data_IF_738597161442
#
_entry.id   IF_738597161442
#
_cell.length_a   1.000
_cell.length_b   1.000
_cell.length_c   1.000
_cell.angle_alpha   90.00
_cell.angle_beta   90.00
_cell.angle_gamma   90.00
#
_symmetry.space_group_name_H-M   'P 1'
#
loop_
_entity.id
_entity.type
_entity.pdbx_description
1 polymer ?
#
# COMPACT_ATOMS: atom_id res chain seq x y z
N UNK A 1 -13.14 -19.60 -19.59
CA UNK A 1 -14.26 -18.05 -19.24
C UNK A 1 -13.46 -17.22 -18.19
N UNK A 2 -13.01 -17.56 -16.81
CA UNK A 2 -12.23 -17.16 -16.10
C UNK A 2 -10.92 -15.84 -16.38
N UNK A 3 -10.40 -16.49 -17.11
CA UNK A 3 -8.94 -15.97 -17.75
C UNK A 3 -9.17 -14.72 -18.44
N UNK A 4 -10.40 -14.63 -19.21
CA UNK A 4 -10.87 -13.77 -20.26
C UNK A 4 -11.64 -12.76 -19.44
N UNK A 5 -12.56 -12.97 -18.23
CA UNK A 5 -13.16 -12.01 -17.42
C UNK A 5 -12.02 -11.39 -16.74
N UNK A 6 -10.77 -12.02 -15.75
CA UNK A 6 -9.86 -11.16 -15.18
C UNK A 6 -9.03 -10.22 -16.14
N UNK A 7 -8.31 -10.79 -17.42
CA UNK A 7 -7.97 -9.76 -18.43
C UNK A 7 -9.19 -8.89 -18.34
N UNK A 8 -10.06 -8.34 -18.94
CA UNK A 8 -11.01 -7.66 -19.04
C UNK A 8 -11.26 -6.82 -18.21
N UNK A 9 -10.97 -7.30 -16.64
CA UNK A 9 -10.88 -6.45 -15.31
C UNK A 9 -9.70 -6.07 -15.24
N UNK A 10 -8.75 -6.30 -15.56
CA UNK A 10 -7.22 -5.64 -15.42
C UNK A 10 -7.28 -4.34 -16.58
N UNK A 11 -7.36 -4.93 -17.83
CA UNK A 11 -7.38 -3.99 -18.69
C UNK A 11 -8.41 -2.62 -18.29
N UNK A 12 -9.42 -2.94 -17.63
CA UNK A 12 -10.48 -1.55 -17.51
C UNK A 12 -9.65 -0.70 -16.25
N UNK A 13 -8.96 -1.48 -15.70
CA UNK A 13 -7.68 -0.74 -14.43
C UNK A 13 -7.23 0.42 -14.98
N UNK A 14 -6.81 -0.04 -16.40
CA UNK A 14 -6.49 1.18 -17.18
C UNK A 14 -6.84 2.72 -17.19
N UNK A 15 -8.02 3.09 -17.11
CA UNK A 15 -9.31 3.80 -17.47
C UNK A 15 -10.20 4.06 -16.47
N UNK A 16 -10.40 2.71 -15.52
CA UNK A 16 -11.30 2.74 -14.41
C UNK A 16 -10.96 2.04 -13.43
N UNK A 17 -11.18 3.32 -11.83
CA UNK A 17 -10.74 2.88 -10.52
C UNK A 17 -12.21 2.20 -10.23
N UNK A 18 -12.14 0.91 -9.16
CA UNK A 18 -12.99 0.78 -8.70
C UNK A 18 -13.23 1.17 -7.26
N UNK A 19 -14.32 2.00 -6.52
CA UNK A 19 -14.33 2.49 -5.26
C UNK A 19 -14.22 1.82 -4.30
N UNK A 20 -13.73 0.57 -4.34
CA UNK A 20 -13.47 -0.73 -3.33
C UNK A 20 -12.82 -1.69 -3.98
N UNK A 21 -12.14 -2.68 -3.04
CA UNK A 21 -11.73 -3.91 -3.40
C UNK A 21 -12.60 -4.82 -2.96
N UNK A 22 -12.23 -6.14 -3.13
CA UNK A 22 -12.80 -7.69 -2.92
C UNK A 22 -12.69 -7.28 -1.20
N UNK A 23 -11.32 -6.81 -0.75
CA UNK A 23 -10.86 -7.14 0.96
C UNK A 23 -11.80 -5.89 1.48
N UNK A 24 -11.80 -4.71 0.72
CA UNK A 24 -12.78 -3.96 1.99
C UNK A 24 -14.23 -4.26 2.07
N UNK A 25 -14.25 -5.53 1.76
CA UNK A 25 -15.93 -5.64 1.71
C UNK A 25 -16.15 -6.79 2.14
N UNK A 26 -14.99 -7.49 3.15
CA UNK A 26 -15.03 -8.31 3.52
C UNK A 26 -15.95 -8.80 4.73
N UNK A 27 -15.60 -7.65 5.84
CA UNK A 27 -16.55 -7.20 6.53
C UNK A 27 -18.01 -5.92 6.03
N UNK A 28 -18.88 -6.13 6.48
CA UNK A 28 -19.82 -5.03 6.33
C UNK A 28 -19.74 -4.07 6.95
N UNK A 29 -19.02 -3.55 7.88
CA UNK A 29 -18.58 -2.66 8.54
C UNK A 29 -18.69 -1.41 8.03
N UNK A 30 -18.11 -0.31 8.61
CA UNK A 30 -17.63 1.31 8.19
C UNK A 30 -16.41 0.99 8.31
N UNK A 31 -16.08 1.62 6.88
CA UNK A 31 -14.55 1.91 6.57
C UNK A 31 -14.15 3.18 6.75
N UNK A 32 -12.48 2.94 6.32
CA UNK A 32 -12.00 4.58 6.13
C UNK A 32 -11.74 4.60 4.72
N UNK A 33 -11.76 5.39 4.11
CA UNK A 33 -11.74 5.03 2.44
C UNK A 33 -11.54 6.47 1.80
N UNK A 34 -10.65 6.90 0.69
CA UNK A 34 -10.94 7.75 0.00
C UNK A 34 -9.95 7.47 -1.10
N UNK A 35 -10.52 7.67 -2.39
CA UNK A 35 -8.97 7.48 -3.75
C UNK A 35 -8.57 8.46 -3.66
N UNK A 36 -7.45 8.33 -3.69
CA UNK A 36 -6.11 9.45 -4.36
C UNK A 36 -5.38 9.30 -5.90
N UNK A 37 -5.19 10.58 -7.04
CA UNK A 37 -4.49 10.04 -7.76
C UNK A 37 -3.15 10.10 -7.00
N UNK A 38 -2.32 9.41 -7.91
CA UNK A 38 -0.61 9.22 -7.64
C UNK A 38 -0.39 10.07 -7.56
N UNK A 39 -0.40 11.54 -8.72
CA UNK A 39 -0.61 12.89 -8.60
C UNK A 39 -0.43 13.67 -7.60
N UNK A 40 -1.33 13.04 -6.48
CA UNK A 40 -1.29 13.95 -5.48
C UNK A 40 -0.70 13.36 -4.73
N UNK A 41 0.23 12.40 -4.42
CA UNK A 41 0.99 11.42 -3.58
C UNK A 41 2.49 11.83 -3.20
N UNK A 42 3.03 11.87 -1.84
CA UNK A 42 4.45 12.19 -1.83
C UNK A 42 5.07 10.95 -2.68
N UNK A 43 5.99 11.61 -2.74
CA UNK A 43 7.41 10.73 -3.58
C UNK A 43 7.89 9.79 -2.66
N UNK A 44 8.63 10.27 -1.30
CA UNK A 44 8.29 9.53 -0.10
C UNK A 44 7.67 8.41 -0.09
N UNK A 45 6.43 8.54 0.33
CA UNK A 45 5.54 7.18 0.23
C UNK A 45 5.93 6.60 -1.01
N UNK A 46 5.73 6.83 -1.75
CA UNK A 46 6.11 5.67 -3.50
C UNK A 46 7.42 4.86 -3.16
N UNK A 47 8.12 5.37 -2.77
CA UNK A 47 9.46 5.57 -3.08
C UNK A 47 9.37 4.29 -0.73
N UNK A 48 9.31 4.49 -0.13
CA UNK A 48 9.37 3.73 1.28
C UNK A 48 8.44 2.58 0.46
N UNK A 49 7.46 2.59 0.20
CA UNK A 49 6.53 1.59 -0.46
C UNK A 49 7.25 0.30 -1.15
N UNK A 50 7.65 1.27 -2.33
CA UNK A 50 8.54 -0.02 -3.28
C UNK A 50 9.83 -0.23 -2.55
N UNK A 51 10.28 0.36 -1.50
CA UNK A 51 11.86 -0.03 -1.33
C UNK A 51 11.56 -1.24 0.23
N UNK A 52 10.15 -0.98 1.14
CA UNK A 52 9.49 -2.25 1.94
C UNK A 52 9.37 -3.46 1.15
N UNK A 53 8.52 -3.06 0.35
CA UNK A 53 7.64 -4.11 0.00
C UNK A 53 8.10 -5.14 -1.56
N UNK A 54 8.80 -4.33 -2.11
CA UNK A 54 9.18 -4.49 -3.15
C UNK A 54 10.43 -4.07 -4.34
N UNK A 55 11.46 -3.85 -3.76
CA UNK A 55 12.66 -2.98 -4.34
C UNK A 55 13.12 -3.46 -5.71
N UNK A 56 12.50 -4.61 -5.96
CA UNK A 56 12.88 -4.91 -7.80
C UNK A 56 11.63 -4.66 -8.57
N UNK A 57 10.70 -3.94 -8.23
CA UNK A 57 9.47 -3.49 -9.08
C UNK A 57 9.61 -2.74 -10.64
N UNK A 58 10.38 -2.00 -10.19
CA UNK A 58 11.00 -1.25 -12.00
C UNK A 58 12.38 -2.14 -12.45
N UNK A 59 12.69 -3.00 -11.82
CA UNK A 59 13.88 -4.02 -12.87
C UNK A 59 13.45 -4.88 -13.40
N UNK A 60 11.95 -5.59 -12.62
CA UNK A 60 11.52 -7.00 -13.74
C UNK A 60 10.25 -6.70 -14.78
N UNK A 61 10.32 -7.79 -15.67
CA UNK A 61 9.33 -7.20 -16.35
C UNK A 61 8.19 -8.22 -16.48
N UNK A 62 7.75 -8.53 -15.21
CA UNK A 62 7.10 -9.59 -15.17
C UNK A 62 6.63 -8.99 -13.43
N UNK A 63 4.83 -10.04 -13.14
CA UNK A 63 4.65 -9.80 -11.82
C UNK A 63 5.68 -10.26 -10.65
N UNK A 64 6.71 -11.27 -11.43
CA UNK A 64 7.85 -11.39 -9.60
C UNK A 64 8.42 -12.77 -10.93
N UNK A 65 9.77 -13.00 -9.98
CA UNK A 65 10.71 -14.44 -11.00
C UNK A 65 9.99 -15.23 -10.74
N UNK A 66 10.01 -16.39 -11.44
CA UNK A 66 9.49 -17.57 -11.71
C UNK A 66 10.56 -18.34 -10.62
N UNK A 67 12.07 -18.29 -10.70
CA UNK A 67 12.77 -18.66 -9.65
C UNK A 67 12.08 -18.42 -8.16
N UNK A 68 12.10 -17.68 -7.75
CA UNK A 68 11.30 -17.21 -6.47
C UNK A 68 10.13 -18.00 -6.10
N UNK A 69 9.07 -18.09 -7.30
CA UNK A 69 7.90 -19.03 -6.96
C UNK A 69 8.55 -20.59 -6.96
N UNK A 70 9.23 -20.72 -7.51
CA UNK A 70 9.37 -22.34 -7.79
C UNK A 70 10.99 -23.07 -6.14
N UNK A 71 11.54 -21.49 -5.91
CA UNK A 71 12.41 -21.79 -4.47
C UNK A 71 11.15 -21.49 -3.06
N UNK A 72 10.26 -21.33 -3.42
CA UNK A 72 9.38 -20.56 -1.98
C UNK A 72 8.25 -22.12 -2.40
N UNK A 73 7.98 -22.61 -3.08
CA UNK A 73 7.23 -24.31 -3.72
C UNK A 73 8.46 -25.12 -2.95
N UNK A 74 9.12 -25.45 -3.28
CA UNK A 74 10.36 -26.31 -3.25
C UNK A 74 10.49 -25.98 -1.36
N UNK A 75 10.70 -24.96 -0.51
CA UNK A 75 10.98 -24.71 0.44
C UNK A 75 9.41 -25.08 1.68
N UNK A 76 8.29 -25.02 0.72
CA UNK A 76 6.54 -25.63 1.33
C UNK A 76 6.91 -27.02 1.39
N UNK A 77 7.48 -27.79 0.73
CA UNK A 77 7.25 -28.77 0.53
C UNK A 77 8.36 -29.71 1.17
N UNK A 78 9.54 -28.79 1.31
CA UNK A 78 10.99 -29.28 2.22
C UNK A 78 10.80 -29.28 3.91
N UNK A 79 9.72 -28.61 4.15
CA UNK A 79 9.33 -27.72 5.80
C UNK A 79 10.67 -27.12 6.10
N UNK A 80 11.16 -26.21 4.64
CA UNK A 80 12.28 -25.15 5.40
C UNK A 80 11.45 -23.89 5.16
N UNK A 81 12.14 -23.26 6.47
CA UNK A 81 11.71 -21.60 6.43
C UNK A 81 12.06 -20.65 5.52
N UNK A 82 12.03 -20.55 4.06
CA UNK A 82 12.35 -19.03 3.40
C UNK A 82 10.90 -18.08 3.95
N UNK A 83 11.66 -17.18 4.61
CA UNK A 83 11.21 -15.48 4.50
C UNK A 83 11.14 -14.69 2.70
N UNK A 84 10.05 -15.14 2.21
CA UNK A 84 9.93 -14.29 1.29
C UNK A 84 8.78 -13.65 0.56
N UNK A 85 8.52 -12.10 0.72
CA UNK A 85 7.80 -11.76 0.57
C UNK A 85 6.92 -11.73 -0.59
N UNK A 86 5.49 -11.64 -1.05
CA UNK A 86 4.66 -11.39 -1.86
C UNK A 86 5.34 -9.52 -2.86
N UNK A 87 5.53 -9.99 -3.75
CA UNK A 87 5.36 -8.54 -4.98
C UNK A 87 4.39 -8.00 -4.59
N UNK A 88 4.30 -6.51 -5.00
CA UNK A 88 3.15 -5.29 -5.04
C UNK A 88 2.49 -5.77 -5.94
N UNK A 89 2.50 -6.44 -7.37
CA UNK A 89 1.59 -6.72 -8.03
C UNK A 89 0.68 -7.83 -7.67
N UNK A 90 1.36 -9.12 -6.72
CA UNK A 90 0.63 -10.05 -6.28
C UNK A 90 -0.09 -9.68 -5.24
N UNK A 91 -0.02 -8.54 -4.13
CA UNK A 91 -0.36 -8.03 -2.80
C UNK A 91 -1.68 -7.18 -3.33
N UNK A 92 -1.95 -6.67 -4.29
CA UNK A 92 -2.86 -5.99 -5.02
C UNK A 92 -3.47 -6.84 -5.87
N UNK A 93 -3.38 -7.79 -6.59
CA UNK A 93 -3.96 -9.14 -6.95
C UNK A 93 -4.99 -9.36 -5.73
N UNK A 94 -4.28 -9.69 -4.76
CA UNK A 94 -5.10 -10.34 -3.63
C UNK A 94 -6.19 -9.29 -2.86
N UNK A 95 -5.97 -8.23 -2.45
CA UNK A 95 -6.45 -7.31 -2.33
C UNK A 95 -8.08 -6.83 -3.24
N UNK A 96 -7.59 -6.87 -4.43
CA UNK A 96 -8.58 -6.69 -5.39
C UNK A 96 -9.84 -7.87 -5.69
N UNK A 97 -9.15 -8.99 -5.68
CA UNK A 97 -9.82 -10.04 -6.42
C UNK A 97 -10.27 -11.85 -5.28
N UNK A 98 -9.42 -11.41 -4.05
CA UNK A 98 -9.84 -12.72 -3.38
C UNK A 98 -10.07 -11.92 -2.30
N UNK A 99 -11.08 -12.73 -1.18
CA UNK A 99 -10.89 -12.83 -0.05
C UNK A 99 -9.56 -13.64 0.96
N UNK A 100 -9.63 -13.27 1.73
CA UNK A 100 -8.73 -13.81 2.78
C UNK A 100 -9.03 -15.36 2.74
N UNK A 101 -8.87 -16.24 2.60
CA UNK A 101 -8.75 -17.69 2.63
C UNK A 101 -7.21 -18.45 2.50
N UNK A 102 -7.52 -19.59 3.08
CA UNK A 102 -5.85 -20.23 3.37
C UNK A 102 -5.52 -20.95 2.82
N UNK A 103 -6.39 -21.24 1.85
CA UNK A 103 -5.91 -22.53 0.98
C UNK A 103 -4.74 -22.53 0.00
N UNK A 104 -3.59 -23.16 0.26
CA UNK A 104 -2.98 -23.26 -0.68
C UNK A 104 -2.71 -23.65 -1.74
N UNK A 105 -3.66 -24.16 -2.29
CA UNK A 105 -4.20 -24.78 -3.47
C UNK A 105 -4.47 -23.50 -4.14
N UNK A 106 -5.19 -22.42 -3.75
CA UNK A 106 -6.00 -20.98 -4.19
C UNK A 106 -4.65 -20.38 -4.05
N UNK A 107 -3.62 -20.18 -3.45
CA UNK A 107 -2.56 -19.60 -3.69
C UNK A 107 -1.50 -19.40 -4.60
N UNK A 108 -1.71 -20.81 -5.45
CA UNK A 108 -0.90 -21.28 -7.06
C UNK A 108 -1.28 -20.52 -7.76
N UNK A 109 -3.47 -20.36 -8.01
CA UNK A 109 -3.76 -20.27 -8.56
C UNK A 109 -4.09 -18.77 -8.87
N UNK A 110 -4.36 -17.95 -7.63
CA UNK A 110 -3.91 -16.27 -7.07
C UNK A 110 -2.91 -15.60 -8.07
N UNK A 111 -1.63 -16.36 -8.08
CA UNK A 111 -0.70 -15.64 -9.41
C UNK A 111 -1.31 -15.22 -10.57
N UNK A 112 -2.04 -15.61 -10.90
CA UNK A 112 -2.55 -15.31 -12.75
C UNK A 112 -2.90 -13.67 -12.85
N UNK A 113 -3.83 -13.69 -11.77
CA UNK A 113 -3.95 -12.15 -11.53
C UNK A 113 -3.18 -10.90 -11.66
N UNK A 114 -2.02 -11.63 -10.94
CA UNK A 114 -0.43 -10.69 -10.52
C UNK A 114 0.03 -10.60 -12.02
N UNK A 115 0.12 -11.82 -12.62
CA UNK A 115 0.87 -11.68 -14.28
C UNK A 115 -0.01 -10.96 -15.36
N UNK A 116 -1.61 -11.33 -15.11
CA UNK A 116 -2.41 -9.78 -15.52
C UNK A 116 -2.21 -8.73 -15.30
N UNK A 117 -2.18 -8.44 -14.18
CA UNK A 117 -2.37 -6.70 -13.85
C UNK A 117 -0.82 -6.27 -14.36
N UNK A 118 0.54 -7.26 -14.35
CA UNK A 118 1.92 -6.41 -14.68
C UNK A 118 1.65 -6.57 -15.72
N UNK A 119 1.23 -7.36 -16.93
CA UNK A 119 1.35 -7.65 -18.38
C UNK A 119 0.23 -6.60 -18.78
N UNK A 120 -0.52 -5.76 -18.04
CA UNK A 120 -1.68 -5.11 -18.89
C UNK A 120 -1.33 -3.52 -18.19
N UNK A 121 -0.79 -3.31 -16.93
CA UNK A 121 -1.01 -2.01 -16.44
C UNK A 121 1.07 -1.31 -16.53
N UNK A 122 1.13 0.07 -16.47
CA UNK A 122 2.31 0.56 -15.90
C UNK A 122 2.64 0.13 -15.04
N UNK A 123 3.68 0.39 -14.46
CA UNK A 123 4.40 0.10 -12.81
C UNK A 123 3.47 1.22 -11.88
N UNK A 124 3.46 2.47 -12.24
CA UNK A 124 3.15 3.85 -11.68
C UNK A 124 1.23 3.24 -11.42
N UNK A 125 0.61 3.09 -12.53
CA UNK A 125 -0.79 2.52 -12.40
C UNK A 125 -1.08 1.49 -11.03
N UNK A 126 -0.29 0.36 -11.56
CA UNK A 126 -0.09 -1.02 -10.14
C UNK A 126 -0.08 -0.29 -8.70
N UNK A 127 1.19 0.88 -8.83
CA UNK A 127 1.44 1.43 -7.19
C UNK A 127 0.36 2.43 -7.07
N UNK A 128 -0.28 3.01 -7.71
CA UNK A 128 -1.36 4.08 -7.62
C UNK A 128 -2.22 3.37 -6.95
N UNK A 129 -3.22 2.23 -7.42
CA UNK A 129 -4.01 1.20 -7.07
C UNK A 129 -3.68 0.57 -5.65
N UNK A 130 -2.46 0.25 -5.76
CA UNK A 130 -1.70 -0.32 -4.48
C UNK A 130 -1.87 0.78 -3.48
N UNK A 131 -1.53 1.74 -3.40
CA UNK A 131 -1.86 2.49 -2.43
C UNK A 131 -3.29 3.22 -2.06
N UNK A 132 -3.63 2.76 -2.78
CA UNK A 132 -5.00 3.26 -2.85
C UNK A 132 -5.95 1.71 -2.32
N UNK A 133 -5.62 0.50 -2.36
CA UNK A 133 -6.42 -0.77 -2.06
C UNK A 133 -5.34 -1.32 -0.76
N UNK A 134 -4.42 -0.52 -0.19
CA UNK A 134 -3.36 -1.04 0.63
C UNK A 134 -4.48 -0.97 2.27
N UNK A 135 -4.31 -1.54 3.26
CA UNK A 135 -4.68 -1.75 4.49
C UNK A 135 -3.63 -1.04 5.17
N UNK A 136 -3.97 0.17 6.01
CA UNK A 136 -3.06 1.03 7.03
C UNK A 136 -3.47 0.87 7.81
N UNK A 137 -4.00 0.40 8.57
CA UNK A 137 -4.88 0.11 9.70
C UNK A 137 -6.07 -0.87 9.60
N UNK A 138 -6.44 -0.83 10.88
CA UNK A 138 -8.09 -1.85 10.79
C UNK A 138 -9.23 -1.02 10.50
N UNK A 139 -9.89 -1.76 9.08
CA UNK A 139 -10.99 -1.30 8.53
C UNK A 139 -10.57 0.82 8.00
N UNK A 140 -9.48 0.78 7.94
CA UNK A 140 -8.22 2.11 7.08
C UNK A 140 -7.73 1.28 6.13
N UNK A 141 -8.16 2.03 4.72
CA UNK A 141 -7.89 1.42 3.53
C UNK A 141 -7.17 2.98 2.97
N UNK A 142 -6.44 3.18 1.98
CA UNK A 142 -5.38 3.68 0.94
C UNK A 142 -5.20 4.94 1.79
N UNK A 143 -4.17 5.32 1.17
CA UNK A 143 -3.06 6.32 1.72
C UNK A 143 -3.67 8.06 1.73
N UNK A 144 -4.70 7.89 0.89
CA UNK A 144 -5.75 9.23 1.89
C UNK A 144 -5.63 8.93 2.87
N UNK A 145 -6.71 8.05 3.18
CA UNK A 145 -7.43 7.94 4.75
C UNK A 145 -6.22 7.48 5.10
N UNK A 146 -5.11 6.99 5.37
CA UNK A 146 -4.06 7.08 6.11
C UNK A 146 -3.22 8.15 6.66
N UNK A 147 -3.31 8.97 5.86
CA UNK A 147 -2.69 10.45 5.82
C UNK A 147 -2.52 11.54 6.66
N UNK A 148 -4.36 11.46 6.19
CA UNK A 148 -4.80 12.32 7.33
C UNK A 148 -5.34 11.85 8.80
N UNK A 149 -5.91 10.55 8.72
CA UNK A 149 -6.02 9.82 10.27
C UNK A 149 -4.93 9.78 11.17
N UNK A 150 -3.45 9.05 10.21
CA UNK A 150 -2.45 9.35 11.51
C UNK A 150 -1.70 10.70 11.66
N UNK A 151 -1.55 11.55 10.58
CA UNK A 151 -0.59 12.65 10.41
C UNK A 151 -1.39 13.77 10.18
N UNK A 152 -2.94 14.28 9.84
CA UNK A 152 -3.58 15.21 10.24
C UNK A 152 -2.56 16.35 8.60
N UNK A 153 -2.71 15.86 7.84
CA UNK A 153 -2.01 16.37 6.66
C UNK A 153 -2.40 15.68 5.05
N UNK A 154 -2.23 16.26 4.04
CA UNK A 154 -2.89 15.62 2.82
C UNK A 154 -1.37 14.68 2.28
N UNK A 155 -2.18 13.63 1.13
CA UNK A 155 -0.96 12.99 0.59
C UNK A 155 0.23 13.24 0.00
N UNK A 156 0.09 14.31 -0.15
CA UNK A 156 1.46 15.37 -0.77
C UNK A 156 2.27 15.77 -0.11
N UNK A 157 1.92 16.49 1.31
CA UNK A 157 2.69 16.89 2.44
C UNK A 157 3.38 15.56 3.31
N UNK A 158 2.94 14.20 2.92
CA UNK A 158 3.72 13.16 3.54
C UNK A 158 5.43 13.58 3.68
N UNK A 159 5.90 14.03 4.62
CA UNK A 159 7.99 13.75 4.78
C UNK A 159 8.23 12.40 4.84
N UNK A 160 9.19 12.69 4.50
CA UNK A 160 9.93 10.97 4.67
C UNK A 160 10.02 10.11 5.76
N UNK A 161 9.94 10.26 7.07
CA UNK A 161 9.89 9.74 7.94
C UNK A 161 8.27 8.80 7.82
N UNK A 162 7.34 10.25 8.11
CA UNK A 162 5.87 9.43 8.20
C UNK A 162 5.40 8.76 6.77
N UNK A 163 6.17 8.37 5.75
CA UNK A 163 6.34 7.51 4.45
C UNK A 163 7.01 6.73 5.07
N UNK A 164 7.69 5.77 6.13
CA UNK A 164 8.75 5.13 6.21
C UNK A 164 7.89 4.65 7.23
N UNK A 165 7.11 5.08 8.26
CA UNK A 165 5.84 4.61 8.98
C UNK A 165 5.23 3.67 8.22
N UNK A 166 4.62 4.10 7.48
CA UNK A 166 3.18 3.86 6.74
C UNK A 166 3.55 2.96 5.75
N UNK A 167 4.70 2.64 5.25
CA UNK A 167 5.41 1.18 4.32
C UNK A 167 5.36 0.46 5.83
N UNK A 168 6.65 0.42 6.61
CA UNK A 168 6.89 -0.07 7.85
C UNK A 168 5.33 -1.40 8.64
N UNK A 169 4.40 -0.43 8.41
CA UNK A 169 3.37 -0.77 8.80
C UNK A 169 2.16 -2.43 8.24
N UNK A 170 2.83 -1.88 6.71
CA UNK A 170 2.43 -2.60 5.75
C UNK A 170 2.28 -4.52 6.26
N UNK A 171 3.13 -4.77 6.59
CA UNK A 171 3.23 -6.32 7.22
C UNK A 171 1.88 -6.54 8.18
N UNK A 172 1.77 -5.89 9.09
CA UNK A 172 0.95 -6.09 9.67
C UNK A 172 -0.28 -5.26 10.37
N UNK A 173 -0.79 -4.66 9.38
CA UNK A 173 -1.52 -3.54 9.72
C UNK A 173 -3.37 -3.59 10.53
N UNK A 174 -3.16 -5.02 10.97
CA UNK A 174 -4.23 -4.87 11.97
C UNK A 174 -3.62 -4.85 13.15
N UNK A 175 -2.45 -4.27 13.38
CA UNK A 175 -1.92 -4.41 14.86
C UNK A 175 -1.00 -3.02 15.25
N UNK A 176 -2.03 -1.72 14.27
CA UNK A 176 -1.61 -0.62 14.23
C UNK A 176 -2.71 0.49 14.80
N UNK A 177 -2.63 1.14 16.02
CA UNK A 177 -3.11 2.48 16.54
C UNK A 177 -3.00 3.47 16.43
N UNK A 178 -3.95 4.76 16.61
CA UNK A 178 -3.50 6.19 16.29
C UNK A 178 -3.19 6.63 17.95
N UNK A 179 -2.06 7.34 17.98
CA UNK A 179 -2.01 8.36 19.38
C UNK A 179 -2.89 9.42 19.56
N UNK A 180 -3.42 9.83 20.76
CA UNK A 180 -4.15 10.61 20.63
C UNK A 180 -3.12 12.33 20.27
N UNK A 181 -3.91 13.40 19.65
CA UNK A 181 -3.17 14.24 18.58
C UNK A 181 -2.75 13.88 17.36
N UNK A 182 -2.75 12.19 17.29
CA UNK A 182 -1.87 11.46 16.04
C UNK A 182 -0.88 10.56 16.01
N UNK A 183 0.04 10.48 15.04
CA UNK A 183 1.02 9.40 15.07
C UNK A 183 0.59 7.76 15.18
N UNK A 184 1.19 7.31 14.68
CA UNK A 184 1.26 5.66 14.48
C UNK A 184 1.92 5.04 16.20
N UNK A 185 1.23 4.02 16.54
CA UNK A 185 1.88 3.38 17.44
C UNK A 185 0.83 2.01 17.28
N UNK A 186 1.48 0.74 18.38
CA UNK A 186 0.75 -0.52 18.41
C UNK A 186 -0.29 -0.70 19.63
N UNK A 187 -1.24 -1.48 19.63
CA UNK A 187 -1.64 -1.88 20.68
C UNK A 187 -0.56 -2.54 21.81
N UNK A 188 -1.19 -2.45 23.11
CA UNK A 188 -0.39 -3.12 24.11
C UNK A 188 -0.06 -4.47 24.57
N UNK A 189 -0.96 -5.10 23.56
CA UNK A 189 -1.36 -6.51 23.78
C UNK A 189 -0.75 -6.99 22.59
N UNK A 190 -0.09 -6.49 21.14
CA UNK A 190 0.19 -6.93 19.80
C UNK A 190 1.69 -8.11 20.21
N UNK A 191 1.44 -8.98 19.81
CA UNK A 191 2.36 -10.04 19.68
C UNK A 191 3.54 -9.35 18.98
N UNK A 192 5.08 -10.33 19.21
CA UNK A 192 6.02 -9.92 18.41
C UNK A 192 6.24 -10.98 17.26
N UNK A 193 6.54 -10.65 16.39
CA UNK A 193 7.33 -9.04 15.85
C UNK A 193 6.27 -8.69 15.61
N UNK A 194 5.44 -6.68 15.99
CA UNK A 194 4.74 -6.32 16.40
C UNK A 194 5.01 -4.89 14.87
N UNK A 195 3.71 -4.62 14.71
CA UNK A 195 3.63 -3.29 13.76
C UNK A 195 5.06 -2.48 14.32
N UNK A 196 4.80 -1.82 15.89
CA UNK A 196 5.78 -1.14 16.08
C UNK A 196 7.31 -1.84 15.65
N UNK A 197 7.81 -3.05 15.71
CA UNK A 197 9.05 -3.57 15.07
C UNK A 197 9.06 -3.10 14.15
N UNK A 198 7.98 -3.70 12.90
CA UNK A 198 8.25 -3.75 11.38
C UNK A 198 8.51 -1.67 10.99
N UNK A 199 7.99 -1.03 11.72
CA UNK A 199 8.19 0.46 11.67
C UNK A 199 9.42 1.19 12.31
N UNK A 200 9.65 0.65 13.10
CA UNK A 200 10.87 1.12 13.69
C UNK A 200 12.07 0.35 12.91
N UNK A 201 12.17 -0.86 11.97
CA UNK A 201 13.24 -1.14 11.30
C UNK A 201 13.35 -0.57 10.57
N UNK A 202 12.00 -0.50 9.77
CA UNK A 202 11.90 0.37 8.33
C UNK A 202 12.31 1.59 7.88
N UNK A 203 11.44 2.71 9.51
CA UNK A 203 12.18 4.25 9.43
C UNK A 203 13.51 4.32 9.76
N UNK A 204 13.86 3.58 10.93
CA UNK A 204 15.39 3.57 11.29
C UNK A 204 16.47 3.18 10.93
N UNK A 205 16.41 1.89 10.25
CA UNK A 205 17.46 1.28 9.80
C UNK A 205 17.74 0.93 8.12
N UNK A 206 16.08 -0.11 7.60
CA UNK A 206 15.95 -0.59 6.09
C UNK A 206 15.89 0.57 5.23
N UNK A 207 14.93 1.70 5.47
CA UNK A 207 14.55 1.97 4.28
C UNK A 207 15.95 3.47 3.76
N UNK A 208 16.09 3.68 4.96
CA UNK A 208 17.24 4.65 4.57
C UNK A 208 18.63 4.29 3.93
N UNK A 209 18.86 3.19 4.49
CA UNK A 209 20.18 1.79 3.88
C UNK A 209 19.86 1.52 2.35
N UNK A 210 18.16 0.85 2.06
CA UNK A 210 17.86 0.76 0.87
C UNK A 210 17.78 1.83 -0.20
N UNK A 211 17.46 3.28 0.52
CA UNK A 211 17.83 4.38 -0.33
C UNK A 211 18.92 4.49 -1.03
N UNK A 212 19.80 4.51 -0.07
CA UNK A 212 21.53 4.86 -0.10
C UNK A 212 22.12 3.74 -1.72
N UNK A 213 21.39 2.74 -1.16
CA UNK A 213 21.32 1.21 -2.28
C UNK A 213 21.37 1.67 -3.56
N UNK A 214 20.13 2.68 -3.80
CA UNK A 214 19.57 2.66 -4.61
C UNK A 214 20.14 3.95 -5.58
N UNK A 215 21.32 4.05 -4.69
CA UNK A 215 21.68 6.12 -5.16
C UNK A 215 20.75 7.26 -4.75
N UNK A 216 19.94 7.21 -3.76
CA UNK A 216 18.69 8.06 -3.62
C UNK A 216 17.18 7.61 -3.93
N UNK A 217 16.21 7.85 -3.52
CA UNK A 217 14.66 7.45 -3.37
C UNK A 217 14.33 8.17 -4.85
N UNK A 218 14.36 8.88 -5.51
CA UNK A 218 14.47 9.77 -6.82
C UNK A 218 14.94 8.50 -7.61
N UNK A 219 15.91 7.90 -7.69
CA UNK A 219 16.06 6.63 -8.55
C UNK A 219 15.22 5.78 -8.65
N UNK A 220 14.37 5.28 -7.27
CA UNK A 220 13.40 4.34 -7.26
C UNK A 220 12.25 3.94 -7.14
N UNK A 221 11.91 5.55 -7.70
CA UNK A 221 10.88 6.18 -8.27
C UNK A 221 10.98 6.05 -9.58
N UNK A 222 12.10 6.69 -10.48
CA UNK A 222 11.91 6.95 -11.69
C UNK A 222 12.22 5.23 -11.95
N UNK A 223 12.48 3.98 -11.25
CA UNK A 223 12.41 2.72 -12.33
C UNK A 223 10.93 2.41 -11.98
N UNK A 224 9.95 2.84 -11.94
CA UNK A 224 8.68 2.84 -11.79
C UNK A 224 8.47 3.50 -12.82
N UNK A 225 8.83 4.66 -13.48
CA UNK A 225 8.25 4.96 -14.44
C UNK A 225 7.53 6.53 -13.77
N UNK A 226 7.96 6.96 -12.64
CA UNK A 226 7.61 8.17 -12.01
C UNK A 226 8.27 9.29 -12.03
N UNK A 227 8.69 9.96 -13.15
CA UNK A 227 9.72 11.94 -13.25
C UNK A 227 9.50 12.61 -12.52
N UNK A 228 8.25 12.78 -12.56
CA UNK A 228 7.67 14.27 -11.48
C UNK A 228 7.65 13.96 -10.11
N UNK A 229 6.86 14.97 -9.80
CA UNK A 229 6.55 15.09 -7.70
C UNK A 229 5.49 15.22 -7.56
N UNK A 230 4.37 15.46 -6.17
CA UNK A 230 3.40 15.68 -6.16
C UNK A 230 3.25 17.56 -6.45
N UNK A 231 4.49 18.33 -6.18
CA UNK A 231 4.57 19.43 -6.37
C UNK A 231 3.96 20.04 -7.56
N UNK A 232 4.70 19.37 -8.64
CA UNK A 232 4.52 19.78 -10.09
C UNK A 232 3.05 19.43 -10.67
N UNK A 233 1.88 18.58 -9.93
CA UNK A 233 0.55 18.60 -9.92
C UNK A 233 0.05 19.50 -9.11
N UNK A 234 0.52 20.89 -8.27
CA UNK A 234 0.03 21.76 -7.68
C UNK A 234 -1.34 22.18 -7.73
N UNK A 235 -1.39 22.65 -9.20
CA UNK A 235 -1.98 23.47 -10.12
C UNK A 235 -4.19 22.70 -10.20
N UNK A 236 -3.99 20.97 -9.98
CA UNK A 236 -4.78 20.31 -9.91
C UNK A 236 -5.60 20.07 -8.72
N UNK A 237 -4.94 20.01 -7.51
CA UNK A 237 -4.96 20.34 -6.30
C UNK A 237 -7.17 20.24 -6.06
N UNK A 238 -7.48 21.22 -6.44
CA UNK A 238 -8.40 21.81 -6.61
C UNK A 238 -9.63 20.23 -6.87
N UNK A 239 -8.86 19.53 -7.59
CA UNK A 239 -10.04 18.10 -8.38
C UNK A 239 -10.44 17.29 -7.32
N UNK A 240 -11.58 16.78 -7.81
CA UNK A 240 -11.88 15.49 -6.43
C UNK A 240 -11.13 14.38 -6.06
N UNK A 241 -10.21 13.97 -6.89
CA UNK A 241 -8.94 13.22 -6.67
C UNK A 241 -7.90 13.26 -5.62
N UNK A 242 -7.84 14.45 -5.24
CA UNK A 242 -6.41 15.36 -4.84
C UNK A 242 -6.37 14.57 -3.19
N UNK A 243 -7.29 14.55 -2.69
CA UNK A 243 -7.75 14.41 -1.21
C UNK A 243 -6.89 15.13 -0.23
N UNK A 244 -7.95 16.69 -1.23
CA UNK A 244 -7.06 18.16 -0.37
C UNK A 244 -7.52 18.37 1.28
N UNK A 245 -8.83 17.49 1.89
CA UNK A 245 -9.20 17.68 2.79
C UNK A 245 -9.50 16.37 3.33
N UNK A 246 -9.01 16.41 4.63
CA UNK A 246 -9.77 15.31 5.43
C UNK A 246 -11.12 14.47 5.05
N UNK A 247 -11.15 13.52 4.11
CA UNK A 247 -12.29 12.62 3.76
C UNK A 247 -13.39 12.57 5.58
N UNK A 248 -14.76 12.38 5.13
CA UNK A 248 -15.65 12.23 5.80
C UNK A 248 -15.11 11.17 6.73
N UNK A 249 -14.92 9.71 6.13
CA UNK A 249 -15.02 8.56 6.47
C UNK A 249 -13.91 8.79 7.99
N UNK A 250 -12.94 9.67 7.93
CA UNK A 250 -12.02 9.95 8.58
C UNK A 250 -11.88 10.77 9.75
N UNK A 251 -13.10 11.77 9.44
CA UNK A 251 -13.36 12.49 10.50
C UNK A 251 -14.44 12.06 11.25
N UNK A 252 -15.52 10.64 11.13
CA UNK A 252 -16.53 9.80 11.76
C UNK A 252 -15.30 9.86 12.81
N UNK A 253 -14.71 8.75 12.20
CA UNK A 253 -13.70 8.28 13.03
C UNK A 253 -13.24 8.26 13.95
N UNK A 254 -12.77 9.79 14.00
CA UNK A 254 -11.84 10.73 14.54
C UNK A 254 -12.73 11.28 15.87
N UNK A 255 -13.71 11.09 15.92
CA UNK A 255 -14.70 11.72 16.48
C UNK A 255 -15.42 10.83 17.50
N UNK A 256 -14.55 9.51 17.13
CA UNK A 256 -14.99 8.19 17.96
C UNK A 256 -13.52 7.95 18.66
N UNK A 257 -13.16 8.24 18.08
CA UNK A 257 -11.18 7.69 18.42
C UNK A 257 -10.56 8.48 19.34
N UNK A 258 -10.58 9.78 18.94
CA UNK A 258 -9.75 10.82 19.48
C UNK A 258 -10.94 11.86 19.63
N UNK A 259 -11.56 12.49 20.60
CA UNK A 259 -13.05 13.39 20.17
C UNK A 259 -12.28 14.74 20.71
N UNK A 260 -11.02 14.95 21.12
CA UNK A 260 -10.50 15.77 21.71
C UNK A 260 -9.46 16.44 20.68
N UNK A 261 -9.51 15.65 19.76
CA UNK A 261 -8.61 16.28 18.55
C UNK A 261 -9.31 17.13 17.63
N UNK A 262 -8.37 18.48 17.71
CA UNK A 262 -8.38 19.78 15.99
C UNK A 262 -7.63 19.54 15.51
N UNK A 263 -7.75 19.00 14.04
CA UNK A 263 -6.85 19.20 13.03
C UNK A 263 -6.74 20.79 12.60
N UNK A 264 -5.41 20.87 12.08
CA UNK A 264 -4.40 21.61 12.11
C UNK A 264 -4.57 22.74 10.50
N UNK A 265 -5.42 21.44 10.00
CA UNK A 265 -5.77 22.24 8.40
C UNK A 265 -7.45 22.72 8.05
N UNK A 266 -7.55 22.94 9.40
CA UNK A 266 -9.02 23.32 8.85
C UNK A 266 -8.90 25.14 8.90
#
# INVERSE_FOLDING_TARGET
MVAFVTVVAASSLRVWTPSSSRFMRIDDGPIAYQYVSLDHVSRYVVASVIAHEDDQMGLRAQAFHWGDFADRARAHLTGEEQQTYSTIPQQLAKNMFFTPDQSAVRKAVETVPSVLLSATLPDARIMELYLNYAQFGPDLYGVCAASWYYFDTPPWEMYQYHAMQLAGMLPNPEDVVRLPGGGVATPADAQYPSAAFHINGAANVDLPARFAGWGGWENLVASVGIDDSAADHADDRPSDDSCSSMPEPVRQRLAVEDPGFVSRSQ
#
